data_IF_828946572206
#
_entry.id   IF_828946572206
#
_cell.length_a   1.000
_cell.length_b   1.000
_cell.length_c   1.000
_cell.angle_alpha   90.00
_cell.angle_beta   90.00
_cell.angle_gamma   90.00
#
_symmetry.space_group_name_H-M   'P 1'
#
loop_
_entity.id
_entity.type
_entity.pdbx_description
1 polymer ?
#
# COMPACT_ATOMS: atom_id res chain seq x y z
N UNK A 1 -52.59 -13.52 53.94
CA UNK A 1 -52.02 -12.35 53.89
C UNK A 1 -50.81 -12.38 53.15
N UNK A 2 -50.86 -11.32 51.32
CA UNK A 2 -52.15 -10.37 50.93
C UNK A 2 -51.44 -10.75 49.59
N UNK A 3 -52.76 -10.80 48.87
CA UNK A 3 -52.82 -10.47 47.72
C UNK A 3 -52.56 -8.93 46.91
N UNK A 4 -51.91 -8.84 45.81
CA UNK A 4 -52.20 -7.04 45.28
C UNK A 4 -51.29 -7.96 43.96
N UNK A 5 -52.24 -7.42 42.46
CA UNK A 5 -51.86 -6.49 41.80
C UNK A 5 -50.68 -6.49 41.20
N UNK A 6 -51.17 -6.70 39.62
CA UNK A 6 -51.49 -6.30 38.50
C UNK A 6 -50.67 -5.73 37.40
N UNK A 7 -50.65 -6.41 35.92
CA UNK A 7 -51.42 -5.54 34.81
C UNK A 7 -50.01 -4.40 34.38
N UNK A 8 -49.30 -4.47 33.73
CA UNK A 8 -49.27 -3.77 32.47
C UNK A 8 -49.07 -4.74 30.96
N UNK A 9 -49.63 -4.75 30.00
CA UNK A 9 -49.76 -5.26 28.52
C UNK A 9 -48.38 -4.38 28.04
N UNK A 10 -48.23 -5.25 27.20
CA UNK A 10 -47.32 -4.58 25.13
C UNK A 10 -47.11 -2.92 25.06
N UNK A 11 -45.81 -2.98 24.54
CA UNK A 11 -45.29 -1.75 23.60
C UNK A 11 -44.54 -3.59 22.80
N UNK A 12 -44.64 -3.60 21.75
CA UNK A 12 -44.65 -3.27 20.36
C UNK A 12 -43.32 -2.36 19.64
N UNK A 13 -42.83 -3.11 18.69
CA UNK A 13 -41.40 -2.13 18.39
C UNK A 13 -40.44 -2.26 18.70
N UNK A 14 -38.73 -2.27 17.88
CA UNK A 14 -38.86 -2.07 16.57
C UNK A 14 -37.38 -2.91 16.53
N UNK A 15 -37.49 -3.57 15.56
CA UNK A 15 -36.26 -4.21 14.58
C UNK A 15 -35.84 -3.22 14.65
N UNK A 16 -34.18 -2.47 15.04
CA UNK A 16 -33.51 -2.12 14.60
C UNK A 16 -32.33 -2.79 13.84
N UNK A 17 -32.77 -2.92 12.53
CA UNK A 17 -31.95 -3.71 11.25
C UNK A 17 -31.07 -2.50 11.13
N UNK A 18 -29.80 -2.97 11.99
CA UNK A 18 -28.77 -1.94 11.27
C UNK A 18 -28.27 -1.96 10.04
N UNK A 19 -28.59 -1.01 9.22
CA UNK A 19 -28.32 -0.76 7.38
C UNK A 19 -26.89 -0.88 7.83
N UNK A 20 -26.23 -1.84 6.50
CA UNK A 20 -24.60 -1.80 6.47
C UNK A 20 -24.85 0.15 6.01
N UNK A 21 -24.05 0.43 6.82
CA UNK A 21 -23.11 1.79 6.41
C UNK A 21 -22.45 1.44 5.34
N UNK A 22 -23.18 2.16 4.30
CA UNK A 22 -21.89 2.12 3.28
C UNK A 22 -21.25 2.57 3.33
N UNK A 23 -19.39 2.25 3.86
CA UNK A 23 -18.63 2.40 3.83
C UNK A 23 -18.23 3.60 2.44
N UNK A 24 -18.18 4.59 2.58
CA UNK A 24 -17.60 5.48 0.95
C UNK A 24 -16.49 4.39 0.85
N UNK A 25 -17.01 3.70 -0.80
CA UNK A 25 -15.68 3.45 -1.43
C UNK A 25 -14.67 3.80 -1.38
N UNK A 26 -13.08 3.13 -1.22
CA UNK A 26 -12.66 4.09 -1.05
C UNK A 26 -12.05 5.03 -2.26
N UNK A 27 -12.15 6.29 -2.27
CA UNK A 27 -11.84 7.20 -3.88
C UNK A 27 -10.33 6.24 -3.73
N UNK A 28 -10.11 5.65 -4.81
CA UNK A 28 -8.89 5.22 -5.48
C UNK A 28 -8.05 6.30 -4.76
N UNK A 29 -6.80 5.48 -3.85
CA UNK A 29 -5.56 6.31 -3.77
C UNK A 29 -4.92 6.39 -4.64
N UNK A 30 -4.32 7.35 -5.51
CA UNK A 30 -3.86 7.56 -6.36
C UNK A 30 -2.29 7.23 -6.10
N UNK A 31 -2.46 5.80 -5.95
CA UNK A 31 -1.30 5.01 -5.27
C UNK A 31 0.17 5.08 -6.36
N UNK A 32 0.70 6.39 -6.29
CA UNK A 32 1.74 6.84 -6.59
C UNK A 32 2.74 5.89 -7.22
N UNK A 33 2.48 4.79 -7.89
CA UNK A 33 3.27 3.45 -8.38
C UNK A 33 4.34 4.00 -9.36
N UNK A 34 5.53 3.36 -8.91
CA UNK A 34 6.61 3.98 -9.92
C UNK A 34 6.57 3.06 -11.54
N UNK A 35 7.00 3.95 -12.30
CA UNK A 35 7.07 4.15 -14.02
C UNK A 35 8.04 2.42 -14.10
N UNK A 36 9.33 2.18 -13.35
CA UNK A 36 10.05 1.55 -13.67
C UNK A 36 11.02 0.69 -12.51
N UNK A 37 10.92 -0.27 -12.48
CA UNK A 37 11.48 -1.06 -11.22
C UNK A 37 12.48 -2.24 -11.76
N UNK A 38 13.83 -1.90 -11.50
CA UNK A 38 14.80 -2.56 -11.26
C UNK A 38 15.44 -3.80 -10.43
N UNK A 39 15.41 -4.97 -10.68
CA UNK A 39 15.47 -6.12 -9.76
C UNK A 39 16.43 -7.04 -10.28
N UNK A 40 16.93 -7.99 -9.17
CA UNK A 40 17.66 -9.18 -9.53
C UNK A 40 19.27 -8.75 -9.89
N UNK A 41 19.65 -7.35 -9.69
CA UNK A 41 20.82 -7.43 -9.74
C UNK A 41 21.41 -6.59 -8.67
N UNK A 42 23.09 -6.24 -8.79
CA UNK A 42 23.47 -5.22 -7.77
C UNK A 42 23.26 -3.63 -8.26
N UNK A 43 22.86 -2.97 -7.32
CA UNK A 43 22.24 -1.46 -7.54
C UNK A 43 23.74 -1.09 -6.68
N UNK A 44 23.87 -0.34 -6.93
CA UNK A 44 25.25 0.38 -5.98
C UNK A 44 24.76 1.57 -5.61
N UNK A 45 24.58 2.12 -4.86
CA UNK A 45 24.17 3.52 -4.23
C UNK A 45 25.20 4.39 -3.44
N UNK A 46 25.73 5.10 -4.02
CA UNK A 46 27.17 5.84 -3.55
C UNK A 46 26.12 7.09 -2.41
N UNK A 47 25.94 6.57 -1.66
CA UNK A 47 25.15 7.30 -0.38
C UNK A 47 26.04 7.44 0.74
N UNK A 48 25.68 7.86 1.94
CA UNK A 48 27.12 7.97 2.96
C UNK A 48 26.93 6.49 3.09
N UNK A 49 26.24 5.62 3.14
CA UNK A 49 26.85 4.54 3.63
C UNK A 49 27.02 3.52 2.58
N UNK A 50 27.53 3.78 1.57
CA UNK A 50 27.89 2.65 0.56
C UNK A 50 27.11 1.51 0.18
N UNK A 51 25.38 2.03 0.00
CA UNK A 51 24.85 0.70 0.23
C UNK A 51 24.78 -0.42 -1.11
N UNK A 52 25.04 -0.90 -1.49
CA UNK A 52 24.53 -1.74 -2.27
C UNK A 52 23.11 -2.60 -1.58
N UNK A 53 22.24 -2.98 -2.73
CA UNK A 53 21.34 -3.32 -2.73
C UNK A 53 20.65 -4.25 -4.15
N UNK A 54 19.52 -4.85 -4.06
CA UNK A 54 18.91 -5.82 -5.31
C UNK A 54 18.17 -4.87 -6.19
N UNK A 55 17.47 -4.06 -6.02
CA UNK A 55 16.54 -3.72 -6.57
C UNK A 55 16.25 -1.94 -6.54
N UNK A 56 15.53 -1.30 -7.10
CA UNK A 56 15.24 0.38 -7.17
C UNK A 56 14.56 0.41 -7.96
N UNK A 57 13.61 1.65 -7.33
CA UNK A 57 11.75 2.28 -8.36
C UNK A 57 12.63 3.63 -8.80
N UNK A 58 12.03 3.98 -10.06
CA UNK A 58 12.21 5.01 -10.39
C UNK A 58 10.77 5.38 -10.97
N UNK A 59 10.24 6.68 -10.59
CA UNK A 59 9.19 7.45 -10.98
C UNK A 59 9.76 8.84 -11.51
N UNK A 60 9.27 8.92 -13.10
CA UNK A 60 9.92 9.58 -13.82
C UNK A 60 11.05 9.97 -13.96
N UNK A 61 11.40 11.07 -13.13
CA UNK A 61 13.03 11.34 -12.92
C UNK A 61 13.82 11.11 -11.56
N UNK A 62 13.34 10.66 -10.99
CA UNK A 62 13.11 10.47 -9.26
C UNK A 62 13.39 8.96 -8.67
N UNK A 63 14.44 8.60 -7.92
CA UNK A 63 14.20 7.52 -7.12
C UNK A 63 13.21 7.62 -5.99
N UNK A 64 12.28 6.74 -6.09
CA UNK A 64 11.06 6.59 -5.36
C UNK A 64 11.29 5.92 -4.10
N UNK A 65 12.13 4.31 -4.27
CA UNK A 65 12.57 3.35 -3.45
C UNK A 65 13.75 3.17 -3.99
N UNK A 66 14.70 2.43 -2.44
CA UNK A 66 16.16 1.09 -3.01
C UNK A 66 15.85 -0.10 -1.67
N UNK A 67 16.52 -0.87 -2.29
CA UNK A 67 15.82 -2.25 -2.16
C UNK A 67 14.57 -2.77 -1.93
N UNK A 68 13.62 -2.72 -1.00
CA UNK A 68 12.37 -2.94 -0.76
C UNK A 68 11.35 -1.79 -1.53
N UNK A 69 10.98 -2.34 -2.85
CA UNK A 69 10.51 -1.93 -3.90
C UNK A 69 8.66 -2.31 -4.63
N UNK A 70 8.39 -3.34 -3.42
CA UNK A 70 7.04 -4.23 -3.53
C UNK A 70 5.82 -2.96 -3.54
N UNK A 71 5.99 -2.47 -2.44
CA UNK A 71 5.00 -1.23 -2.03
C UNK A 71 4.88 -0.61 -3.88
N UNK A 72 5.84 -0.17 -4.68
CA UNK A 72 5.86 1.11 -5.87
C UNK A 72 5.40 0.22 -6.99
N UNK A 73 5.17 -1.14 -6.97
CA UNK A 73 4.85 -2.19 -8.38
C UNK A 73 3.31 -1.62 -8.39
N UNK A 74 2.96 -0.96 -9.63
CA UNK A 74 1.94 -0.80 -10.14
C UNK A 74 1.30 -1.56 -11.37
N UNK A 75 0.14 -1.71 -11.65
CA UNK A 75 -0.18 -2.22 -13.11
C UNK A 75 0.47 -1.85 -14.25
N UNK A 76 0.80 -0.59 -14.11
CA UNK A 76 1.66 0.02 -15.39
C UNK A 76 3.53 0.20 -15.03
N UNK A 77 3.68 -0.47 -14.13
CA UNK A 77 5.09 -0.76 -13.70
C UNK A 77 6.04 -1.36 -14.46
N UNK A 78 6.88 -0.59 -15.09
CA UNK A 78 8.09 -2.07 -15.94
C UNK A 78 9.06 -2.11 -15.23
N UNK A 79 9.20 -3.81 -15.53
CA UNK A 79 10.04 -4.48 -14.34
C UNK A 79 11.22 -4.97 -15.52
N UNK A 80 12.10 -4.61 -14.93
CA UNK A 80 13.73 -4.81 -15.74
C UNK A 80 14.71 -5.41 -14.84
N UNK A 81 14.96 -6.62 -14.99
CA UNK A 81 15.61 -7.90 -14.63
C UNK A 81 16.49 -7.99 -14.94
N UNK A 82 17.57 -7.50 -13.92
CA UNK A 82 19.52 -7.22 -14.40
C UNK A 82 20.20 -8.06 -14.58
N UNK A 83 19.15 -9.56 -14.23
CA UNK A 83 20.23 -10.94 -14.28
C UNK A 83 21.36 -11.19 -13.96
N UNK A 84 21.38 -10.48 -12.72
CA UNK A 84 22.68 -10.35 -11.94
C UNK A 84 24.09 -9.07 -12.37
N UNK A 85 23.45 -8.60 -13.00
CA UNK A 85 24.36 -7.76 -13.47
C UNK A 85 24.17 -5.90 -12.29
N UNK A 86 24.87 -5.42 -12.56
CA UNK A 86 25.42 -4.05 -11.45
C UNK A 86 24.61 -3.49 -11.73
N UNK A 87 23.73 -2.36 -11.69
CA UNK A 87 23.55 -0.70 -12.19
C UNK A 87 24.50 -0.01 -11.18
N UNK A 88 24.74 1.11 -11.63
CA UNK A 88 25.66 2.15 -11.29
C UNK A 88 25.08 3.34 -11.66
N UNK A 89 25.68 4.49 -10.51
CA UNK A 89 25.16 5.71 -10.51
C UNK A 89 26.01 6.22 -12.19
N UNK A 90 25.61 7.41 -12.65
CA UNK A 90 25.44 7.87 -13.97
C UNK A 90 27.24 8.70 -13.43
N UNK A 91 28.11 8.58 -14.69
CA UNK A 91 29.20 9.48 -14.27
C UNK A 91 29.15 10.82 -14.76
N UNK A 92 29.68 12.20 -13.92
CA UNK A 92 29.38 12.92 -14.67
C UNK A 92 31.26 13.86 -15.11
N UNK A 93 31.28 14.61 -16.16
CA UNK A 93 32.60 15.42 -16.10
C UNK A 93 32.05 16.81 -15.61
#
# INVERSE_FOLDING_TARGET
>A
MLATTALIPGVAGAQAQAAPASAPAPAPAVESYADLIFTGGKVVTVDSADRITDSVAVRGNRIVAVGDVAEWRGPQTRIIDLKGRTLLPGFID
#
